data_IF_460842475492
#
_entry.id   IF_460842475492
#
_cell.length_a   1.000
_cell.length_b   1.000
_cell.length_c   1.000
_cell.angle_alpha   90.00
_cell.angle_beta   90.00
_cell.angle_gamma   90.00
#
_symmetry.space_group_name_H-M   'P 1'
#
loop_
_entity.id
_entity.type
_entity.pdbx_description
1 polymer ?
#
# COMPACT_ATOMS: atom_id res chain seq x y z
N UNK A 1 -16.30 -4.70 -27.71
CA UNK A 1 -16.55 -4.05 -26.93
C UNK A 1 -16.32 -4.04 -25.77
N UNK A 2 -15.29 -2.70 -25.30
CA UNK A 2 -13.91 -2.80 -24.84
C UNK A 2 -15.11 -2.17 -22.97
N UNK A 3 -14.33 -2.60 -22.08
CA UNK A 3 -15.12 -2.02 -20.59
C UNK A 3 -13.85 -1.00 -20.19
N UNK A 4 -14.55 0.19 -20.42
CA UNK A 4 -14.56 1.60 -19.96
C UNK A 4 -14.52 1.85 -19.03
N UNK A 5 -13.88 0.77 -17.57
CA UNK A 5 -14.36 1.05 -16.59
C UNK A 5 -12.80 1.26 -15.73
N UNK A 6 -12.22 1.51 -15.75
CA UNK A 6 -10.80 1.93 -14.55
C UNK A 6 -10.43 3.68 -15.05
N UNK A 7 -11.51 4.31 -14.03
CA UNK A 7 -11.01 5.93 -13.54
C UNK A 7 -11.62 6.13 -12.60
N UNK A 8 -11.32 5.88 -11.38
CA UNK A 8 -10.27 6.13 -10.56
C UNK A 8 -9.94 5.44 -9.57
N UNK A 9 -7.99 4.99 -9.55
CA UNK A 9 -7.77 4.46 -8.71
C UNK A 9 -6.96 5.89 -7.72
N UNK A 10 -8.23 5.97 -6.99
CA UNK A 10 -7.65 7.37 -6.08
C UNK A 10 -6.40 6.46 -5.08
N UNK A 11 -5.06 7.09 -5.13
CA UNK A 11 -3.94 7.04 -4.91
C UNK A 11 -4.09 7.11 -3.52
N UNK A 12 -3.75 5.77 -2.89
CA UNK A 12 -3.74 5.90 -1.36
C UNK A 12 -2.20 6.68 -0.72
N UNK A 13 -2.69 7.95 -0.13
CA UNK A 13 -1.66 8.70 0.54
C UNK A 13 -0.90 7.92 1.22
N UNK A 14 0.19 7.44 1.37
CA UNK A 14 0.77 6.92 2.78
C UNK A 14 2.04 8.09 3.43
N UNK A 15 1.91 8.65 4.67
CA UNK A 15 2.97 9.48 5.08
C UNK A 15 3.52 8.69 6.54
N UNK A 16 3.60 7.55 6.68
CA UNK A 16 3.78 6.83 7.90
C UNK A 16 3.85 5.13 7.73
N UNK A 17 4.51 4.73 8.77
CA UNK A 17 4.86 3.19 8.28
C UNK A 17 3.03 2.83 8.76
N UNK A 18 2.74 3.18 9.58
CA UNK A 18 0.95 2.44 9.89
C UNK A 18 0.20 2.84 8.70
N UNK A 19 0.23 3.92 8.35
CA UNK A 19 -0.53 3.81 6.67
C UNK A 19 -0.21 2.60 5.72
N UNK A 20 1.10 2.81 5.54
CA UNK A 20 1.97 1.97 4.53
C UNK A 20 1.22 0.10 5.11
N UNK A 21 1.43 0.01 6.34
CA UNK A 21 1.21 -1.17 6.66
C UNK A 21 -0.99 -1.45 6.39
N UNK A 22 -1.15 -0.88 6.93
CA UNK A 22 -2.63 -0.99 6.48
C UNK A 22 -3.03 -1.27 5.01
N UNK A 23 -2.19 -0.27 3.94
CA UNK A 23 -2.40 0.01 3.12
C UNK A 23 -2.17 -1.97 1.98
N UNK A 24 -0.91 -2.30 2.50
CA UNK A 24 -0.67 -3.94 1.87
C UNK A 24 -1.55 -4.52 2.48
N UNK A 25 -1.73 -4.84 4.19
CA UNK A 25 -2.88 -5.14 4.63
C UNK A 25 -4.28 -5.44 3.94
N UNK A 26 -4.97 -4.05 3.67
CA UNK A 26 -6.11 -3.75 1.95
C UNK A 26 -5.37 -4.64 1.06
N UNK A 27 -4.76 -4.21 -0.16
CA UNK A 27 -4.17 -5.12 -0.96
C UNK A 27 -4.43 -6.61 -0.76
N UNK A 28 -3.54 -7.41 0.31
CA UNK A 28 -3.38 -8.88 0.70
C UNK A 28 -5.07 -8.75 0.85
N UNK A 29 -6.01 -8.57 1.51
CA UNK A 29 -7.28 -9.45 1.88
C UNK A 29 -7.82 -8.98 0.40
N UNK A 30 -8.15 -7.98 -0.67
CA UNK A 30 -8.45 -8.08 -1.63
C UNK A 30 -7.93 -8.95 -3.05
N UNK A 31 -6.73 -9.65 -2.49
CA UNK A 31 -6.01 -10.76 -3.26
C UNK A 31 -6.57 -12.50 -2.72
N UNK A 32 -7.42 -11.87 -1.74
CA UNK A 32 -8.30 -13.19 -0.61
C UNK A 32 -7.13 -13.91 -0.11
N UNK A 33 -6.03 -13.53 0.22
CA UNK A 33 -4.30 -14.10 0.59
C UNK A 33 -5.00 -13.66 2.32
N UNK A 34 -4.56 -15.00 3.07
CA UNK A 34 -4.05 -14.66 4.27
C UNK A 34 -2.77 -14.63 4.44
N UNK A 35 -2.24 -14.75 5.69
CA UNK A 35 -0.80 -13.53 5.73
C UNK A 35 -0.10 -15.16 5.55
N UNK A 36 0.07 -16.21 5.98
CA UNK A 36 0.62 -17.21 5.39
C UNK A 36 0.89 -17.48 4.18
N UNK A 37 -0.41 -17.22 3.57
CA UNK A 37 -0.58 -17.42 2.49
C UNK A 37 0.46 -16.47 1.42
N UNK A 38 0.31 -15.52 1.96
CA UNK A 38 1.02 -14.48 1.45
C UNK A 38 2.79 -14.64 1.61
N UNK A 39 2.99 -15.42 2.89
CA UNK A 39 4.16 -15.75 3.05
C UNK A 39 4.91 -16.44 2.19
N UNK A 40 4.30 -17.43 2.24
CA UNK A 40 4.59 -18.59 1.06
C UNK A 40 4.88 -17.77 -0.20
N UNK A 41 3.71 -17.44 -1.03
CA UNK A 41 4.22 -16.88 -2.35
C UNK A 41 5.50 -15.50 -2.21
N UNK A 42 5.59 -14.84 -1.10
CA UNK A 42 6.55 -14.10 -1.10
C UNK A 42 7.91 -14.67 -0.78
N UNK A 43 7.76 -16.20 0.25
CA UNK A 43 9.23 -16.77 0.14
C UNK A 43 9.42 -16.46 1.52
N UNK A 44 8.52 -15.76 2.85
CA UNK A 44 8.78 -15.49 4.02
C UNK A 44 7.93 -16.04 5.07
N UNK A 45 8.37 -15.58 6.30
CA UNK A 45 7.54 -16.12 7.54
C UNK A 45 5.83 -15.68 7.09
N UNK A 46 4.87 -16.12 8.05
CA UNK A 46 3.86 -15.63 8.42
C UNK A 46 3.90 -14.58 9.55
N UNK A 47 4.84 -14.43 10.47
CA UNK A 47 5.23 -13.86 11.70
C UNK A 47 6.07 -12.68 10.99
N UNK A 48 6.67 -12.68 9.58
CA UNK A 48 7.45 -11.61 9.03
C UNK A 48 6.21 -10.77 8.78
N UNK A 49 5.37 -11.56 7.70
CA UNK A 49 4.05 -11.17 7.20
C UNK A 49 3.71 -9.93 8.19
N UNK A 50 2.90 -10.51 9.46
CA UNK A 50 2.39 -10.11 10.08
C UNK A 50 3.23 -8.93 11.02
N UNK A 51 4.29 -8.95 11.24
CA UNK A 51 5.17 -7.63 11.65
C UNK A 51 4.98 -6.59 10.76
N UNK A 52 5.42 -7.00 9.22
CA UNK A 52 5.42 -5.98 8.48
C UNK A 52 3.37 -5.41 8.10
N UNK A 53 2.88 -5.69 8.47
CA UNK A 53 1.49 -5.41 8.75
C UNK A 53 0.82 -4.45 9.63
N UNK A 54 1.39 -4.85 10.19
CA UNK A 54 1.59 -4.08 12.21
C UNK A 54 1.85 -2.83 12.22
N UNK A 55 3.15 -2.80 10.57
CA UNK A 55 4.03 -1.58 11.25
C UNK A 55 5.02 -1.79 11.53
N UNK A 56 6.05 -2.56 12.12
CA UNK A 56 7.36 -2.89 12.88
C UNK A 56 7.95 -3.87 11.77
N UNK A 57 9.46 -3.55 12.44
CA UNK A 57 10.38 -4.29 11.82
C UNK A 57 10.87 -4.53 10.68
N UNK A 58 9.96 -4.67 10.09
CA UNK A 58 10.37 -5.07 8.47
C UNK A 58 11.31 -4.44 7.77
N UNK A 59 12.25 -4.89 6.69
CA UNK A 59 13.07 -4.32 6.23
C UNK A 59 12.73 -3.93 4.96
N UNK A 60 13.22 -3.07 4.24
CA UNK A 60 12.86 -2.37 2.68
C UNK A 60 12.95 -3.93 1.90
N UNK A 61 14.20 -4.53 2.20
CA UNK A 61 13.46 -5.97 1.33
C UNK A 61 12.29 -6.48 1.15
N UNK A 62 12.13 -6.93 2.56
CA UNK A 62 10.53 -7.58 3.39
C UNK A 62 9.34 -6.79 2.27
N UNK A 63 9.41 -5.38 2.60
CA UNK A 63 8.35 -4.81 1.54
C UNK A 63 8.25 -4.41 0.16
N UNK A 64 9.55 -4.75 -0.58
CA UNK A 64 9.61 -5.11 -2.09
C UNK A 64 8.68 -6.20 -2.34
N UNK A 65 9.68 -6.96 -2.10
CA UNK A 65 8.92 -8.62 -2.33
C UNK A 65 7.53 -8.80 -2.42
N UNK A 66 7.10 -7.86 -0.78
CA UNK A 66 5.57 -7.93 -0.83
C UNK A 66 4.73 -7.33 -1.70
N UNK A 67 5.45 -5.91 -2.18
CA UNK A 67 4.77 -5.25 -2.95
C UNK A 67 4.78 -5.97 -4.06
N UNK A 68 6.13 -6.63 -4.79
CA UNK A 68 6.05 -7.61 -5.90
C UNK A 68 5.17 -8.86 -5.88
N UNK A 69 5.15 -9.36 -5.07
CA UNK A 69 3.71 -10.42 -4.85
C UNK A 69 2.32 -10.09 -4.87
N UNK A 70 2.34 -8.57 -4.30
CA UNK A 70 0.85 -8.24 -4.29
C UNK A 70 0.67 -7.10 -5.66
N UNK A 71 1.53 -7.51 -6.71
CA UNK A 71 1.50 -6.52 -8.01
C UNK A 71 1.02 -5.07 -7.63
N UNK A 72 2.07 -4.42 -6.77
CA UNK A 72 1.99 -2.84 -5.93
C UNK A 72 3.17 -2.11 -6.46
N UNK A 73 2.93 -1.06 -6.66
CA UNK A 73 4.06 -0.12 -6.94
C UNK A 73 4.06 0.96 -5.68
N UNK A 74 5.19 1.26 -5.49
CA UNK A 74 5.89 2.23 -4.64
C UNK A 74 5.96 4.12 -5.20
N UNK A 75 5.62 4.33 -5.05
CA UNK A 75 5.69 6.03 -5.69
C UNK A 75 6.35 7.04 -4.79
N UNK A 76 7.24 7.28 -4.62
CA UNK A 76 7.74 8.78 -3.88
C UNK A 76 7.49 9.77 -5.00
N UNK A 77 6.92 10.88 -4.16
CA UNK A 77 6.52 11.85 -4.85
C UNK A 77 6.76 13.59 -4.10
N UNK A 78 7.11 14.61 -4.27
CA UNK A 78 6.71 15.56 -3.29
C UNK A 78 5.71 15.54 -2.68
N UNK A 79 5.09 16.22 -1.79
CA UNK A 79 4.02 16.45 -0.97
C UNK A 79 3.32 17.13 -1.55
N UNK A 80 1.56 17.15 -2.12
CA UNK A 80 1.33 18.36 -2.75
C UNK A 80 1.03 19.07 -1.43
N UNK A 81 1.25 20.18 -1.32
CA UNK A 81 0.37 21.49 -0.96
C UNK A 81 -1.12 21.65 -1.15
N UNK A 82 -1.43 21.24 0.16
CA UNK A 82 -3.16 22.31 -0.01
C UNK A 82 -2.82 23.38 -0.42
N UNK A 83 -3.09 24.09 -1.92
CA UNK A 83 -2.83 25.28 -2.14
C UNK A 83 -3.71 26.26 -0.99
N UNK A 84 -3.56 26.49 0.07
CA UNK A 84 -4.07 27.29 0.90
C UNK A 84 -4.83 28.77 0.24
N UNK A 85 -4.36 29.08 -0.66
CA UNK A 85 -5.02 30.16 -1.98
C UNK A 85 -6.38 29.40 -2.26
N UNK A 86 -6.09 28.35 -2.72
CA UNK A 86 -7.62 27.68 -3.36
C UNK A 86 -8.92 27.28 -2.17
N UNK A 87 -8.11 27.08 -1.37
CA UNK A 87 -8.90 27.29 0.07
C UNK A 87 -9.76 28.88 0.75
N UNK A 88 -8.31 29.84 0.74
CA UNK A 88 -9.36 31.36 0.47
C UNK A 88 -10.07 31.61 -0.45
N UNK A 89 -9.98 31.06 -1.58
CA UNK A 89 -10.93 31.89 -2.73
C UNK A 89 -12.15 31.15 -2.15
N UNK A 90 -12.36 30.58 -1.60
CA UNK A 90 -13.82 29.76 -0.93
C UNK A 90 -14.73 30.04 -0.32
N UNK A 91 -14.02 31.34 0.50
CA UNK A 91 -14.67 31.76 1.65
C UNK A 91 -13.98 33.54 1.43
#
# INVERSE_FOLDING_TARGET
>A
MAYKGWRHAVDIIVRNESQLAASLKRYRKKADLTQTELGRAAQLRQATISELEAGKGATLETLFTVLAVLNLELVVRPRRAVDDAALADLF
#
